data_IF_770820126107
#
_entry.id   IF_770820126107
#
_cell.length_a   1.000
_cell.length_b   1.000
_cell.length_c   1.000
_cell.angle_alpha   90.00
_cell.angle_beta   90.00
_cell.angle_gamma   90.00
#
_symmetry.space_group_name_H-M   'P 1'
#
loop_
_entity.id
_entity.type
_entity.pdbx_description
1 polymer ?
#
# COMPACT_ATOMS: atom_id res chain seq x y z
N UNK A 1 0.22 19.98 -8.71
CA UNK A 1 1.05 19.46 -9.53
C UNK A 1 2.29 19.97 -9.94
N UNK A 2 3.20 19.85 -10.71
CA UNK A 2 4.45 20.43 -10.43
C UNK A 2 5.00 20.50 -11.92
N UNK A 3 5.01 19.30 -12.46
CA UNK A 3 5.20 19.34 -14.28
C UNK A 3 4.12 17.93 -14.51
N UNK A 4 4.10 18.32 -15.98
CA UNK A 4 3.10 17.40 -17.25
C UNK A 4 3.39 17.26 -18.38
N UNK A 5 3.48 16.25 -18.57
CA UNK A 5 4.29 15.19 -19.68
C UNK A 5 2.95 15.02 -20.74
N UNK A 6 3.18 15.82 -22.33
CA UNK A 6 2.06 15.25 -22.90
C UNK A 6 2.48 14.95 -24.90
N UNK A 7 3.38 14.43 -24.12
CA UNK A 7 4.03 13.21 -25.48
C UNK A 7 3.61 11.86 -25.82
N UNK A 8 2.61 11.48 -24.37
CA UNK A 8 2.23 10.22 -24.46
C UNK A 8 0.49 9.89 -24.93
N UNK A 9 0.45 9.00 -25.25
CA UNK A 9 -1.05 9.14 -25.70
C UNK A 9 -2.21 9.84 -24.78
N UNK A 10 -1.60 9.65 -23.45
CA UNK A 10 -2.55 10.53 -22.43
C UNK A 10 -1.50 11.28 -21.70
N UNK A 11 -2.01 12.11 -20.75
CA UNK A 11 -0.73 12.99 -20.05
C UNK A 11 -0.44 12.30 -19.22
N UNK A 12 0.43 12.44 -18.57
CA UNK A 12 1.30 11.59 -17.11
C UNK A 12 1.59 13.39 -16.54
N UNK A 13 0.99 13.36 -15.16
CA UNK A 13 0.62 14.50 -14.22
C UNK A 13 1.96 14.28 -13.13
N UNK A 14 2.65 14.96 -13.00
CA UNK A 14 3.84 14.51 -11.82
C UNK A 14 3.79 15.75 -10.22
N UNK A 15 3.71 14.70 -9.38
CA UNK A 15 3.95 16.12 -8.18
C UNK A 15 5.39 16.28 -7.61
N UNK A 16 6.36 15.94 -8.61
CA UNK A 16 7.73 15.60 -8.08
C UNK A 16 8.71 16.47 -9.05
N UNK A 17 10.09 16.98 -8.84
CA UNK A 17 11.16 17.73 -9.67
C UNK A 17 11.79 16.78 -10.29
N UNK A 18 12.32 15.40 -10.16
CA UNK A 18 12.90 14.97 -10.86
C UNK A 18 12.31 13.19 -10.85
N UNK A 19 12.13 12.84 -11.16
CA UNK A 19 11.84 11.17 -11.39
C UNK A 19 12.69 10.42 -11.98
N UNK A 20 13.19 9.38 -11.65
CA UNK A 20 14.40 8.36 -12.18
C UNK A 20 14.03 7.87 -13.07
N UNK A 21 14.76 7.72 -14.41
CA UNK A 21 14.66 7.39 -15.63
C UNK A 21 13.46 6.00 -16.18
N UNK A 22 13.79 4.83 -15.01
CA UNK A 22 12.97 3.46 -14.78
C UNK A 22 11.09 3.44 -14.39
N UNK A 23 11.14 4.80 -13.08
CA UNK A 23 9.95 4.68 -12.87
C UNK A 23 9.44 5.80 -14.50
N UNK A 24 10.12 6.83 -14.94
CA UNK A 24 9.92 7.58 -16.39
C UNK A 24 9.31 6.97 -17.08
N UNK A 25 9.88 5.70 -17.66
CA UNK A 25 9.85 4.57 -18.38
C UNK A 25 8.39 4.16 -18.32
N UNK A 26 8.36 3.84 -16.98
CA UNK A 26 7.07 2.55 -16.57
C UNK A 26 5.77 3.90 -16.50
N UNK A 27 5.90 4.99 -16.46
CA UNK A 27 4.72 5.83 -16.48
C UNK A 27 4.62 5.88 -18.15
N UNK A 28 5.30 6.27 -18.71
CA UNK A 28 5.03 6.47 -20.23
C UNK A 28 4.62 4.56 -20.88
N UNK A 29 5.03 4.32 -20.51
CA UNK A 29 4.17 2.74 -21.11
C UNK A 29 3.13 2.30 -20.52
N UNK A 30 2.81 2.53 -18.92
CA UNK A 30 1.52 3.28 -18.78
C UNK A 30 0.77 3.80 -19.89
N UNK A 31 1.02 5.16 -20.14
CA UNK A 31 -0.05 6.25 -20.56
C UNK A 31 -0.14 5.64 -21.77
N UNK A 32 0.51 4.78 -22.54
CA UNK A 32 0.21 4.31 -23.92
C UNK A 32 -0.62 3.24 -23.92
N UNK A 33 -0.97 2.77 -22.86
CA UNK A 33 -1.88 1.61 -22.79
C UNK A 33 -3.33 2.05 -23.11
N UNK A 34 -3.89 1.19 -24.13
CA UNK A 34 -5.41 1.48 -24.65
C UNK A 34 -6.16 1.32 -23.76
N UNK A 35 -5.96 0.77 -22.41
CA UNK A 35 -7.13 0.68 -21.87
C UNK A 35 -7.01 1.69 -20.29
N UNK A 36 -5.67 2.46 -20.63
CA UNK A 36 -4.95 3.48 -19.52
C UNK A 36 -6.59 4.95 -19.92
N UNK A 37 -7.23 5.59 -18.48
CA UNK A 37 -7.98 6.30 -18.69
C UNK A 37 -7.45 7.66 -17.87
N UNK A 38 -8.01 8.53 -18.93
CA UNK A 38 -7.58 9.91 -18.57
C UNK A 38 -6.17 10.60 -18.49
N UNK A 39 -5.40 9.99 -17.73
CA UNK A 39 -3.88 10.57 -17.32
C UNK A 39 -3.43 9.00 -16.32
N UNK A 40 -2.03 9.14 -16.33
CA UNK A 40 -1.32 8.45 -15.40
C UNK A 40 -0.87 9.76 -14.28
N UNK A 41 -1.07 9.82 -12.87
CA UNK A 41 -0.51 10.41 -11.68
C UNK A 41 0.99 9.97 -10.98
N UNK A 42 1.62 10.61 -11.12
CA UNK A 42 2.93 10.34 -10.33
C UNK A 42 3.49 11.19 -9.08
N UNK A 43 2.93 10.52 -8.04
CA UNK A 43 2.80 11.09 -6.79
C UNK A 43 4.53 11.64 -6.52
N UNK A 44 4.80 12.44 -5.12
CA UNK A 44 5.70 13.02 -4.52
C UNK A 44 7.30 11.58 -4.45
N UNK A 45 6.96 10.63 -3.92
CA UNK A 45 7.35 9.29 -3.35
C UNK A 45 7.56 8.34 -4.48
N UNK A 46 7.61 8.38 -5.93
CA UNK A 46 7.51 7.84 -6.76
C UNK A 46 9.19 7.32 -6.95
N UNK A 47 9.36 5.77 -7.49
CA UNK A 47 9.63 5.45 -7.85
C UNK A 47 10.05 4.38 -8.25
N UNK A 48 11.09 3.60 -8.93
CA UNK A 48 10.84 2.40 -10.54
C UNK A 48 10.22 1.02 -9.64
N UNK A 49 9.25 0.74 -9.94
CA UNK A 49 8.65 -0.45 -9.42
C UNK A 49 8.68 -1.75 -10.42
N UNK A 50 7.49 -2.41 -10.76
CA UNK A 50 7.78 -3.50 -11.16
C UNK A 50 6.35 -3.97 -12.51
N UNK A 51 6.59 -2.61 -13.87
CA UNK A 51 5.53 -2.10 -14.71
C UNK A 51 4.71 -1.13 -14.33
N UNK A 52 4.54 -0.85 -13.13
CA UNK A 52 4.25 0.32 -12.66
C UNK A 52 4.83 0.75 -11.27
N UNK A 53 5.28 2.26 -11.85
CA UNK A 53 6.11 3.27 -10.30
C UNK A 53 5.40 3.06 -9.28
N UNK A 54 6.10 2.50 -8.19
CA UNK A 54 5.80 2.82 -6.71
C UNK A 54 5.52 4.09 -6.64
N UNK A 55 4.20 4.53 -5.95
CA UNK A 55 3.38 5.70 -5.99
C UNK A 55 2.95 6.34 -7.50
N UNK A 56 2.69 5.57 -8.33
CA UNK A 56 1.66 5.91 -9.05
C UNK A 56 0.27 5.60 -9.20
N UNK A 57 -0.57 6.46 -10.10
CA UNK A 57 -1.78 6.54 -10.21
C UNK A 57 -2.46 6.06 -11.49
N UNK A 58 -2.77 4.87 -11.60
CA UNK A 58 -3.54 5.22 -13.12
C UNK A 58 -5.22 4.58 -13.00
N UNK A 59 -5.98 4.96 -13.81
CA UNK A 59 -7.36 4.38 -13.72
C UNK A 59 -7.01 3.42 -15.31
N UNK A 60 -8.06 2.72 -14.92
CA UNK A 60 -8.25 1.34 -16.39
C UNK A 60 -9.81 1.64 -16.93
N UNK A 61 -9.96 1.25 -18.01
CA UNK A 61 -11.52 0.67 -18.46
C UNK A 61 -11.29 -0.54 -18.68
N UNK A 62 -12.39 -1.36 -17.92
CA UNK A 62 -12.61 -2.73 -18.65
C UNK A 62 -11.94 -3.47 -18.28
N UNK A 63 -10.94 -3.72 -17.50
CA UNK A 63 -9.32 -4.49 -16.93
C UNK A 63 -8.57 -3.97 -15.81
N UNK A 64 -8.23 -5.24 -15.14
CA UNK A 64 -7.83 -4.93 -14.08
C UNK A 64 -5.73 -5.34 -14.22
N UNK A 65 -5.02 -4.88 -13.85
CA UNK A 65 -3.35 -4.79 -14.12
C UNK A 65 -3.42 -5.72 -12.50
N UNK A 66 -3.07 -6.93 -12.04
CA UNK A 66 -2.52 -7.09 -10.90
C UNK A 66 -1.32 -6.49 -10.55
N UNK A 67 -0.44 -6.26 -11.06
CA UNK A 67 1.29 -6.24 -10.69
C UNK A 67 0.88 -4.67 -10.50
N UNK A 68 0.11 -3.80 -10.97
CA UNK A 68 0.07 -2.90 -10.61
C UNK A 68 -0.76 -2.34 -9.50
N UNK A 69 -1.39 -2.95 -8.66
CA UNK A 69 -2.20 -3.00 -7.51
C UNK A 69 -0.49 -3.49 -6.06
N UNK A 70 0.03 -4.55 -6.61
CA UNK A 70 1.89 -4.43 -6.08
C UNK A 70 1.94 -6.32 -5.98
N UNK A 71 2.82 -6.55 -5.23
CA UNK A 71 2.71 -7.76 -4.93
C UNK A 71 2.76 -8.38 -3.85
N UNK A 72 2.47 -7.48 -2.72
CA UNK A 72 1.75 -6.96 -1.04
C UNK A 72 0.42 -6.48 -1.04
N UNK A 73 -0.33 -7.37 -1.39
CA UNK A 73 -1.30 -6.52 -1.68
C UNK A 73 -2.32 -6.53 0.05
N UNK A 74 -3.16 -5.29 -0.08
CA UNK A 74 -3.73 -4.57 1.59
C UNK A 74 -2.39 -3.61 2.34
N UNK A 75 -0.84 -4.25 1.71
CA UNK A 75 -0.60 -3.36 2.54
C UNK A 75 -0.33 -1.79 2.89
N UNK A 76 -0.30 -1.53 4.08
CA UNK A 76 -1.00 -0.18 4.59
C UNK A 76 -0.45 0.28 5.67
N UNK A 77 -1.32 1.55 6.46
CA UNK A 77 -0.99 1.71 7.42
C UNK A 77 -2.39 1.52 8.47
N UNK A 78 -2.42 1.24 9.83
CA UNK A 78 -3.89 1.42 10.60
C UNK A 78 -2.71 2.62 11.44
N UNK A 79 -3.84 3.25 12.32
CA UNK A 79 -3.55 3.82 13.38
C UNK A 79 -4.54 3.91 14.30
N UNK A 80 -4.26 4.09 15.60
CA UNK A 80 -5.05 3.90 16.75
C UNK A 80 -4.87 5.40 17.53
N UNK A 81 -6.25 5.84 17.85
CA UNK A 81 -5.58 7.19 18.46
C UNK A 81 -6.18 6.96 19.96
N UNK A 82 -5.15 7.10 21.18
CA UNK A 82 -5.54 7.15 22.48
C UNK A 82 -5.80 8.42 23.09
N UNK A 83 -6.06 8.38 24.11
CA UNK A 83 -6.00 9.68 25.04
C UNK A 83 -5.36 10.22 25.97
N UNK A 84 -3.97 10.17 25.32
CA UNK A 84 -2.39 10.26 25.54
C UNK A 84 -2.29 11.68 25.16
N UNK A 85 -2.12 12.81 25.77
CA UNK A 85 -1.25 13.82 24.86
C UNK A 85 -0.19 14.10 25.22
N UNK A 86 0.69 13.48 25.89
CA UNK A 86 2.16 13.05 26.21
C UNK A 86 2.44 12.10 27.00
N UNK A 87 3.18 11.50 26.49
CA UNK A 87 4.15 10.14 27.47
C UNK A 87 5.79 10.30 27.50
N UNK A 88 5.66 10.26 28.32
CA UNK A 88 7.26 9.99 29.34
C UNK A 88 8.01 9.48 28.78
N UNK A 89 9.44 9.24 28.55
CA UNK A 89 10.28 8.27 27.83
C UNK A 89 10.54 7.22 28.00
N UNK A 90 10.25 6.83 29.81
CA UNK A 90 10.11 5.72 30.46
C UNK A 90 8.96 4.85 30.19
N UNK A 91 7.42 5.40 30.23
CA UNK A 91 6.57 4.89 30.18
C UNK A 91 6.37 4.29 28.43
N UNK A 92 6.87 5.04 27.22
CA UNK A 92 7.49 5.05 25.92
C UNK A 92 8.22 3.55 26.06
N UNK A 93 9.32 2.98 26.59
CA UNK A 93 10.11 2.59 26.44
C UNK A 93 9.17 1.26 26.96
N UNK A 94 9.00 1.04 27.99
CA UNK A 94 7.87 -0.17 28.15
C UNK A 94 7.07 -0.50 27.34
N UNK A 95 6.04 0.50 27.12
CA UNK A 95 4.79 0.64 25.98
C UNK A 95 5.41 -0.25 24.53
N UNK A 96 6.60 -0.30 24.32
CA UNK A 96 7.05 -0.50 22.80
C UNK A 96 7.97 -2.02 23.35
N UNK A 97 8.00 -2.44 24.74
CA UNK A 97 8.55 -3.73 25.03
C UNK A 97 7.88 -4.53 25.24
N UNK A 98 6.75 -3.95 25.49
CA UNK A 98 5.35 -5.30 25.57
C UNK A 98 5.26 -5.59 23.92
N UNK A 99 4.98 -4.21 22.80
CA UNK A 99 4.85 -4.60 21.64
C UNK A 99 5.79 -5.11 21.00
N UNK A 100 6.71 -5.46 21.27
CA UNK A 100 7.69 -6.39 20.68
C UNK A 100 8.07 -7.46 21.16
N UNK A 101 7.22 -8.01 22.33
CA UNK A 101 7.11 -9.21 22.90
C UNK A 101 5.97 -9.99 22.49
N UNK A 102 4.78 -9.46 22.21
CA UNK A 102 3.30 -9.48 21.74
C UNK A 102 3.54 -9.72 20.18
N UNK A 103 4.08 -8.78 19.29
CA UNK A 103 3.97 -8.60 17.88
C UNK A 103 4.55 -9.43 17.21
N UNK A 104 4.37 -10.89 16.73
CA UNK A 104 5.36 -11.64 15.99
C UNK A 104 5.67 -10.41 14.57
N UNK A 105 6.85 -10.90 14.28
CA UNK A 105 8.21 -10.23 13.37
C UNK A 105 8.56 -11.37 12.67
N UNK A 106 8.56 -10.71 11.31
CA UNK A 106 9.21 -11.78 10.22
C UNK A 106 8.69 -12.94 9.73
N UNK A 107 8.76 -14.42 10.08
CA UNK A 107 7.46 -15.51 9.38
C UNK A 107 7.20 -15.91 11.05
N UNK A 108 7.02 -15.39 12.55
CA UNK A 108 6.74 -15.81 13.09
C UNK A 108 5.04 -15.23 13.66
N UNK A 109 4.36 -16.32 14.01
CA UNK A 109 3.15 -16.48 14.62
C UNK A 109 2.76 -16.31 16.38
N UNK A 110 1.71 -15.79 16.57
CA UNK A 110 1.23 -16.39 17.67
C UNK A 110 1.09 -17.65 17.83
N UNK A 111 1.11 -18.29 19.11
CA UNK A 111 0.96 -20.01 18.96
C UNK A 111 -0.33 -20.20 19.42
N UNK A 112 -1.12 -19.24 19.30
CA UNK A 112 -2.58 -19.20 20.19
C UNK A 112 -3.18 -18.46 19.52
N UNK A 113 -4.68 -18.12 19.29
CA UNK A 113 -5.39 -17.72 18.39
C UNK A 113 -5.93 -16.84 19.20
N UNK A 114 -5.90 -15.46 18.36
CA UNK A 114 -6.18 -14.32 19.53
C UNK A 114 -7.56 -13.76 19.81
N UNK A 115 -8.17 -13.20 20.12
CA UNK A 115 -9.16 -12.89 20.52
C UNK A 115 -10.15 -12.36 19.06
N UNK A 116 -11.24 -13.11 18.83
CA UNK A 116 -11.90 -12.40 17.50
C UNK A 116 -12.38 -11.33 17.94
N UNK A 117 -13.01 -10.97 19.12
CA UNK A 117 -13.56 -9.48 19.37
C UNK A 117 -12.63 -8.35 19.27
N UNK A 118 -11.20 -8.79 19.17
CA UNK A 118 -9.89 -7.60 18.38
C UNK A 118 -9.86 -7.88 17.05
N UNK A 119 -10.47 -8.71 16.10
CA UNK A 119 -10.68 -8.69 14.66
C UNK A 119 -11.81 -7.61 14.29
N UNK A 120 -11.62 -7.13 12.74
CA UNK A 120 -12.57 -6.26 12.09
C UNK A 120 -13.83 -7.76 11.52
N UNK A 121 -14.90 -7.14 11.38
CA UNK A 121 -16.26 -8.29 10.94
C UNK A 121 -15.71 -9.11 9.40
N UNK A 122 -16.35 -10.50 9.99
CA UNK A 122 -15.70 -11.19 8.94
C UNK A 122 -16.53 -11.39 8.21
N UNK A 123 -16.04 -11.51 6.77
CA UNK A 123 -16.44 -11.71 5.51
C UNK A 123 -16.46 -13.17 5.10
N UNK A 124 -17.31 -14.27 5.21
CA UNK A 124 -17.15 -15.80 5.07
C UNK A 124 -17.67 -15.74 3.37
N UNK A 125 -18.02 -14.89 2.54
CA UNK A 125 -18.70 -15.10 0.90
C UNK A 125 -17.65 -15.59 0.24
N UNK A 126 -16.09 -14.32 0.42
CA UNK A 126 -14.74 -14.36 -0.06
C UNK A 126 -13.76 -15.41 0.79
N UNK A 127 -13.86 -16.90 -0.06
CA UNK A 127 -12.84 -17.42 0.56
C UNK A 127 -11.30 -17.29 0.67
N UNK A 128 -10.80 -16.58 0.12
CA UNK A 128 -9.31 -15.68 0.20
C UNK A 128 -9.69 -14.93 1.52
N UNK A 129 -10.84 -14.17 1.27
CA UNK A 129 -10.45 -13.44 2.57
C UNK A 129 -10.84 -14.21 4.30
N UNK A 130 -11.49 -14.92 4.06
CA UNK A 130 -11.83 -16.01 5.08
C UNK A 130 -10.33 -17.07 5.61
N UNK A 131 -9.83 -16.99 4.46
CA UNK A 131 -8.88 -17.88 4.74
C UNK A 131 -7.44 -17.01 5.65
N UNK A 132 -7.07 -15.22 5.08
CA UNK A 132 -6.47 -14.61 5.81
C UNK A 132 -6.92 -14.50 7.18
N UNK A 133 -8.34 -14.06 7.40
CA UNK A 133 -8.20 -14.13 8.74
C UNK A 133 -8.51 -15.01 9.65
N UNK A 134 -8.78 -16.15 9.43
CA UNK A 134 -7.55 -17.48 10.13
C UNK A 134 -6.76 -17.21 10.21
N UNK A 135 -5.85 -16.47 9.23
CA UNK A 135 -4.62 -16.43 9.39
C UNK A 135 -3.93 -15.52 10.10
N UNK A 136 -4.47 -14.51 10.40
CA UNK A 136 -4.55 -13.62 10.67
C UNK A 136 -4.43 -13.65 12.39
N UNK A 137 -5.58 -14.30 12.88
CA UNK A 137 -6.01 -14.63 14.42
C UNK A 137 -4.88 -15.71 14.97
N UNK A 138 -3.62 -15.55 14.17
CA UNK A 138 -2.50 -17.14 14.96
C UNK A 138 -1.45 -16.06 14.81
#
# INVERSE_FOLDING_TARGET
MIQKIETERIPIKLWLKELEPGALQQAKDLANLSIAFRHIAIMPDAHQGYGMPIGGVMATKDSIIPNAVGVDIGCGMCSLKTSYKHIEQHNLKEIMGIIRKTVPVGFKHHKKDQDESWMPPRDKDIKIVDQEYKSAIK
#
